data_IF_155744496005
#
_entry.id   IF_155744496005
#
_cell.length_a   1.000
_cell.length_b   1.000
_cell.length_c   1.000
_cell.angle_alpha   90.00
_cell.angle_beta   90.00
_cell.angle_gamma   90.00
#
_symmetry.space_group_name_H-M   'P 1'
#
loop_
_entity.id
_entity.type
_entity.pdbx_description
1 polymer ?
#
# COMPACT_ATOMS: atom_id res chain seq x y z
N UNK A 1 9.96 -25.68 -7.74
CA UNK A 1 9.15 -24.66 -8.00
C UNK A 1 7.71 -24.78 -9.07
N UNK A 2 7.67 -25.23 -9.64
CA UNK A 2 6.50 -25.86 -10.60
C UNK A 2 5.44 -26.43 -9.40
N UNK A 3 5.57 -27.39 -9.10
CA UNK A 3 5.01 -28.37 -7.65
C UNK A 3 4.54 -26.88 -7.12
N UNK A 4 5.12 -26.08 -6.53
CA UNK A 4 4.56 -25.24 -5.23
C UNK A 4 3.44 -24.52 -5.77
N UNK A 5 3.68 -23.57 -7.07
CA UNK A 5 3.07 -22.55 -7.95
C UNK A 5 1.46 -23.30 -8.08
N UNK A 6 1.82 -24.57 -8.57
CA UNK A 6 0.80 -25.48 -8.93
C UNK A 6 -0.37 -25.29 -7.53
N UNK A 7 0.22 -26.29 -6.98
CA UNK A 7 -0.41 -26.38 -5.47
C UNK A 7 -0.95 -24.95 -5.38
N UNK A 8 -0.19 -24.00 -5.18
CA UNK A 8 -0.75 -22.24 -5.19
C UNK A 8 -2.80 -22.42 -5.94
N UNK A 9 -2.34 -22.38 -7.14
CA UNK A 9 -3.42 -22.42 -8.18
C UNK A 9 -4.25 -23.59 -7.43
N UNK A 10 -4.25 -24.48 -7.15
CA UNK A 10 -5.10 -25.28 -6.52
C UNK A 10 -6.29 -24.91 -5.82
N UNK A 11 -5.20 -24.15 -4.40
CA UNK A 11 -5.38 -24.07 -3.31
C UNK A 11 -5.78 -22.47 -2.82
N UNK A 12 -4.50 -21.50 -2.80
CA UNK A 12 -4.22 -20.24 -2.44
C UNK A 12 -5.07 -19.27 -3.28
N UNK A 13 -4.74 -19.55 -4.65
CA UNK A 13 -5.38 -18.36 -5.59
C UNK A 13 -6.56 -18.80 -5.53
N UNK A 14 -7.45 -19.58 -5.72
CA UNK A 14 -8.98 -19.51 -6.11
C UNK A 14 -9.39 -19.13 -4.38
N UNK A 15 -8.71 -19.09 -3.20
CA UNK A 15 -9.41 -18.57 -1.98
C UNK A 15 -9.09 -16.95 -2.41
N UNK A 16 -8.53 -16.22 -3.00
CA UNK A 16 -7.79 -14.87 -2.92
C UNK A 16 -8.94 -14.08 -3.83
N UNK A 17 -8.56 -15.27 -5.05
CA UNK A 17 -9.90 -14.51 -6.03
C UNK A 17 -11.42 -14.53 -4.97
N UNK A 18 -11.59 -16.07 -4.93
CA UNK A 18 -12.73 -15.87 -3.54
C UNK A 18 -13.25 -14.39 -3.14
N UNK A 19 -12.45 -14.58 -2.21
CA UNK A 19 -12.42 -13.43 -1.21
C UNK A 19 -12.19 -11.82 -1.89
N UNK A 20 -11.59 -11.67 -2.74
CA UNK A 20 -11.63 -10.75 -3.48
C UNK A 20 -13.00 -10.42 -4.30
N UNK A 21 -13.77 -11.25 -4.76
CA UNK A 21 -15.24 -10.95 -5.24
C UNK A 21 -16.23 -11.02 -3.88
N UNK A 22 -15.54 -11.65 -3.02
CA UNK A 22 -16.83 -11.44 -1.19
C UNK A 22 -16.87 -9.64 -0.97
N UNK A 23 -15.68 -9.58 -1.03
CA UNK A 23 -15.19 -8.24 -0.82
C UNK A 23 -15.14 -7.72 -1.48
N UNK A 24 -16.04 -6.72 -1.98
CA UNK A 24 -16.31 -5.17 -2.47
C UNK A 24 -16.08 -4.58 -1.66
N UNK A 25 -14.66 -4.20 -1.61
CA UNK A 25 -13.79 -3.26 -0.94
C UNK A 25 -14.10 -3.18 0.95
N UNK A 26 -13.14 -4.14 1.76
CA UNK A 26 -12.52 -3.75 2.89
C UNK A 26 -11.90 -2.67 2.82
N UNK A 27 -12.76 -1.57 3.60
CA UNK A 27 -12.00 -0.13 3.74
C UNK A 27 -11.36 0.26 4.61
N UNK A 28 -10.93 -0.27 5.63
CA UNK A 28 -10.39 -0.34 6.57
C UNK A 28 -8.64 0.13 6.64
N UNK A 29 -8.18 1.43 6.38
CA UNK A 29 -6.93 1.21 6.63
C UNK A 29 -6.43 1.52 7.98
N UNK A 30 -5.60 0.16 8.65
CA UNK A 30 -5.35 -0.32 9.61
C UNK A 30 -3.56 0.71 9.83
N UNK A 31 -3.45 1.72 10.39
CA UNK A 31 -2.41 2.67 10.77
C UNK A 31 -1.28 1.54 11.48
N UNK A 32 -0.54 1.33 11.38
CA UNK A 32 1.02 0.96 11.91
C UNK A 32 0.72 1.03 13.54
N UNK A 33 0.89 -0.13 14.36
CA UNK A 33 1.26 0.21 15.74
C UNK A 33 2.12 0.49 16.09
N UNK A 34 2.45 1.97 16.75
CA UNK A 34 3.35 2.45 17.49
C UNK A 34 3.88 1.20 17.99
N UNK A 35 4.98 1.78 18.41
CA UNK A 35 5.56 0.87 19.78
C UNK A 35 5.85 2.12 21.04
N UNK A 36 5.94 1.35 21.99
CA UNK A 36 5.01 1.41 23.40
C UNK A 36 5.94 2.40 24.47
N UNK A 37 7.47 2.35 24.19
CA UNK A 37 8.06 3.12 24.94
C UNK A 37 9.11 4.49 24.23
N UNK A 38 9.39 5.47 25.55
CA UNK A 38 10.02 6.79 25.22
C UNK A 38 11.61 6.55 24.26
N UNK A 39 11.98 5.19 24.73
CA UNK A 39 13.44 4.59 23.94
C UNK A 39 13.24 4.90 22.11
N UNK A 40 11.84 4.43 22.05
CA UNK A 40 11.01 4.11 20.81
C UNK A 40 10.69 5.26 19.16
N UNK A 41 11.33 6.71 20.06
CA UNK A 41 11.08 7.95 19.00
C UNK A 41 12.28 7.77 18.29
N UNK A 42 13.30 7.51 18.60
CA UNK A 42 14.43 6.95 17.34
C UNK A 42 14.06 5.80 16.38
N UNK A 43 13.39 5.14 17.26
CA UNK A 43 12.48 3.63 16.48
C UNK A 43 12.00 4.13 14.77
N UNK A 44 10.79 4.76 15.93
CA UNK A 44 9.90 5.73 14.58
C UNK A 44 9.98 6.36 13.80
N UNK A 45 11.36 7.55 14.20
CA UNK A 45 12.11 8.42 13.00
C UNK A 45 12.41 7.70 12.11
N UNK A 46 13.10 6.67 12.15
CA UNK A 46 13.86 5.97 11.26
C UNK A 46 12.91 4.84 10.75
N UNK A 47 11.59 4.52 10.77
CA UNK A 47 10.83 3.81 10.54
C UNK A 47 10.40 4.67 9.55
N UNK A 48 9.67 6.11 10.18
CA UNK A 48 8.98 6.69 9.05
C UNK A 48 10.07 7.71 8.02
N UNK A 49 11.25 7.73 8.15
CA UNK A 49 12.72 7.66 7.14
C UNK A 49 12.48 6.58 5.99
N UNK A 50 11.89 5.13 6.86
CA UNK A 50 12.26 4.26 5.45
C UNK A 50 10.53 4.64 4.75
N UNK A 51 9.52 4.90 4.93
CA UNK A 51 8.38 5.06 4.53
C UNK A 51 8.53 6.23 3.80
N UNK A 52 9.09 7.32 4.07
CA UNK A 52 9.12 8.70 3.43
C UNK A 52 10.10 8.44 2.60
N UNK A 53 11.13 7.77 2.57
CA UNK A 53 12.19 7.46 1.49
C UNK A 53 11.61 6.92 0.50
N UNK A 54 10.64 5.38 0.30
CA UNK A 54 10.17 4.62 -0.40
C UNK A 54 9.26 5.72 -0.82
N UNK A 55 8.09 6.26 -0.52
CA UNK A 55 7.93 7.59 -1.39
C UNK A 55 8.10 8.51 -2.31
N UNK A 56 9.22 9.15 -1.65
CA UNK A 56 10.31 9.82 -2.92
C UNK A 56 10.48 9.32 -3.85
N UNK A 57 10.87 7.84 -3.76
CA UNK A 57 11.21 7.24 -4.71
C UNK A 57 9.73 6.40 -5.52
N UNK A 58 8.77 6.49 -5.53
CA UNK A 58 7.78 5.89 -5.83
C UNK A 58 6.94 6.91 -6.61
N UNK A 59 7.65 7.31 -7.92
CA UNK A 59 7.32 8.45 -8.65
C UNK A 59 5.86 8.74 -9.56
N UNK A 60 5.49 7.36 -9.85
CA UNK A 60 4.15 7.48 -10.94
C UNK A 60 2.81 7.03 -9.53
N UNK A 61 1.53 7.67 -10.26
CA UNK A 61 0.69 7.05 -9.87
C UNK A 61 0.65 5.11 -10.34
N UNK A 62 0.02 4.55 -9.52
CA UNK A 62 -0.54 3.20 -9.74
C UNK A 62 -0.16 2.00 -8.92
N UNK A 63 0.20 0.62 -9.17
CA UNK A 63 0.64 -0.08 -8.42
C UNK A 63 2.27 -0.35 -8.13
N UNK A 64 2.88 -0.30 -9.88
CA UNK A 64 3.64 -0.48 -10.69
C UNK A 64 4.86 0.33 -10.01
N UNK A 65 5.15 0.93 -9.83
CA UNK A 65 6.25 1.81 -9.44
C UNK A 65 6.66 2.17 -7.40
N UNK A 66 5.09 1.06 -6.76
CA UNK A 66 5.49 1.21 -5.67
C UNK A 66 6.78 0.48 -4.90
N UNK A 67 7.44 1.64 -4.08
CA UNK A 67 8.91 1.00 -4.06
C UNK A 67 8.87 1.09 -2.31
N UNK A 68 9.58 -0.45 -1.71
CA UNK A 68 10.36 -0.23 -0.36
C UNK A 68 11.17 -0.52 0.09
N UNK A 69 11.71 -0.24 1.09
CA UNK A 69 13.19 0.07 1.69
C UNK A 69 13.36 -0.46 3.18
N UNK A 70 14.82 -0.91 2.72
CA UNK A 70 15.06 -2.02 4.35
C UNK A 70 16.30 -1.38 4.39
N UNK A 71 16.61 -1.49 5.73
CA UNK A 71 18.25 -0.59 6.17
C UNK A 71 18.95 -1.83 6.73
N UNK A 72 19.54 -2.59 6.16
CA UNK A 72 20.93 -3.32 6.72
C UNK A 72 21.93 -3.01 7.33
N UNK A 73 22.47 -3.46 8.22
CA UNK A 73 23.69 -2.97 9.04
C UNK A 73 24.55 -3.83 8.76
N UNK A 74 25.71 -3.03 8.85
CA UNK A 74 27.52 -3.76 8.28
C UNK A 74 27.96 -3.42 9.25
N UNK A 75 29.05 -3.84 9.75
CA UNK A 75 30.16 -3.70 10.90
C UNK A 75 30.61 -2.14 10.90
N UNK A 76 30.50 -1.53 9.79
CA UNK A 76 30.93 -0.15 9.37
C UNK A 76 30.35 1.15 8.77
N UNK A 77 29.12 0.56 8.42
CA UNK A 77 28.16 1.26 7.53
C UNK A 77 26.95 1.07 7.22
N UNK A 78 25.92 1.34 6.89
CA UNK A 78 24.68 0.41 6.35
C UNK A 78 24.25 0.79 4.74
N UNK A 79 23.44 0.14 4.52
CA UNK A 79 23.31 -0.07 2.99
C UNK A 79 21.61 0.39 3.64
N UNK A 80 20.83 1.06 2.56
CA UNK A 80 19.61 1.16 2.32
C UNK A 80 19.02 0.26 0.69
N UNK A 81 18.13 -0.97 1.06
CA UNK A 81 17.90 -1.61 0.01
C UNK A 81 16.66 -0.77 -0.51
N UNK A 82 16.53 -0.65 -1.87
CA UNK A 82 15.35 -0.44 -2.84
C UNK A 82 15.03 -1.68 -3.39
N UNK A 83 13.68 -1.64 -3.88
CA UNK A 83 12.69 -2.89 -4.42
C UNK A 83 11.62 -1.52 -4.96
N UNK A 84 11.17 -2.20 -5.84
CA UNK A 84 9.83 -1.77 -6.62
C UNK A 84 9.37 -3.46 -7.46
N UNK A 85 7.60 -2.90 -7.45
CA UNK A 85 6.98 -4.31 -7.85
C UNK A 85 6.85 -4.26 -9.52
N UNK A 86 7.63 -3.42 -10.10
CA UNK A 86 7.94 -3.61 -11.32
C UNK A 86 9.80 -2.86 -11.64
N UNK A 87 10.59 -2.77 -10.69
CA UNK A 87 11.95 -2.64 -10.57
C UNK A 87 11.92 -1.45 -10.40
N UNK A 88 13.45 -1.14 -9.79
CA UNK A 88 13.71 0.41 -9.81
C UNK A 88 14.70 1.08 -11.13
N UNK A 89 13.59 1.71 -11.81
CA UNK A 89 14.32 2.60 -13.03
C UNK A 89 15.89 3.22 -12.99
N UNK A 90 16.79 3.12 -13.29
CA UNK A 90 17.86 3.91 -13.12
C UNK A 90 18.00 5.48 -12.90
N UNK A 91 17.07 5.39 -13.31
CA UNK A 91 17.06 7.13 -13.45
C UNK A 91 16.44 7.72 -12.12
N UNK A 92 15.35 6.69 -11.37
CA UNK A 92 15.06 6.69 -9.95
C UNK A 92 16.22 6.48 -8.90
N UNK A 93 17.04 5.22 -9.31
CA UNK A 93 18.27 5.18 -8.61
C UNK A 93 18.93 6.35 -8.68
N UNK A 94 19.68 7.06 -9.07
CA UNK A 94 20.52 7.26 -9.69
C UNK A 94 19.36 9.17 -8.84
N UNK A 95 18.49 9.06 -9.11
CA UNK A 95 18.00 9.89 -7.94
C UNK A 95 18.29 9.86 -6.86
N UNK A 96 17.99 8.73 -5.78
CA UNK A 96 17.63 8.31 -4.60
C UNK A 96 19.38 8.31 -4.25
N UNK A 97 20.26 8.08 -5.47
CA UNK A 97 21.55 8.70 -4.72
C UNK A 97 21.82 9.84 -4.65
N UNK A 98 21.40 10.51 -5.38
CA UNK A 98 21.89 11.75 -5.71
C UNK A 98 20.56 12.56 -3.99
N UNK A 99 19.55 12.39 -4.04
CA UNK A 99 19.15 12.98 -2.29
C UNK A 99 19.73 11.99 -1.46
N UNK A 100 20.00 11.02 -1.42
CA UNK A 100 21.20 10.49 0.15
C UNK A 100 22.56 11.44 0.16
N UNK A 101 23.33 11.59 -1.09
CA UNK A 101 24.13 12.99 -1.16
C UNK A 101 24.19 14.19 -0.85
N UNK A 102 22.94 14.51 -0.66
CA UNK A 102 22.22 15.69 -0.12
C UNK A 102 21.90 15.89 1.45
N UNK A 103 21.36 14.79 2.01
CA UNK A 103 20.52 14.49 3.13
C UNK A 103 22.03 14.14 4.07
N UNK A 104 23.16 13.57 3.74
CA UNK A 104 24.48 13.65 4.22
C UNK A 104 25.01 14.40 5.02
N UNK A 105 24.24 15.88 4.54
CA UNK A 105 24.89 16.85 4.59
C UNK A 105 24.72 17.66 5.42
N UNK A 106 23.56 17.13 6.23
CA UNK A 106 22.52 18.06 7.27
C UNK A 106 23.02 17.68 8.44
N UNK A 107 23.80 18.84 9.12
CA UNK A 107 24.83 18.84 10.52
C UNK A 107 24.32 20.11 11.50
N UNK A 108 23.79 20.89 10.57
CA UNK A 108 23.21 22.20 11.75
C UNK A 108 21.80 22.67 10.69
N UNK A 109 21.27 23.72 11.75
CA UNK A 109 19.84 24.31 11.18
C UNK A 109 19.99 24.99 9.65
N UNK A 110 21.18 25.77 9.66
CA UNK A 110 20.97 26.41 8.30
C UNK A 110 21.04 25.50 7.17
N UNK A 111 22.06 24.31 7.02
CA UNK A 111 22.35 23.22 6.11
C UNK A 111 21.23 22.17 6.20
N UNK A 112 20.17 22.26 7.13
CA UNK A 112 18.80 21.35 7.20
C UNK A 112 17.80 21.96 6.65
N UNK A 113 17.68 23.46 6.59
CA UNK A 113 16.90 24.29 5.72
C UNK A 113 16.91 24.23 4.51
N UNK A 114 18.78 24.47 3.87
CA UNK A 114 18.86 24.78 2.47
C UNK A 114 18.70 23.04 1.61
N UNK A 115 18.69 22.12 2.35
CA UNK A 115 19.18 20.27 1.92
C UNK A 115 17.57 20.00 1.71
N UNK A 116 16.69 21.00 2.93
CA UNK A 116 15.37 21.00 2.67
C UNK A 116 14.88 21.05 1.35
N UNK A 117 14.81 22.47 1.07
CA UNK A 117 14.69 23.19 -0.17
C UNK A 117 15.08 22.25 -1.38
N UNK A 118 16.21 22.40 -1.25
CA UNK A 118 17.10 21.34 -2.68
C UNK A 118 16.62 20.21 -3.04
N UNK A 119 16.34 19.16 -1.63
CA UNK A 119 15.66 17.69 -1.79
C UNK A 119 14.15 18.29 -2.61
N UNK A 120 13.14 19.29 -1.82
CA UNK A 120 12.38 19.36 -1.82
C UNK A 120 11.83 19.44 -3.70
N UNK A 121 12.99 20.96 -4.25
CA UNK A 121 12.82 20.90 -5.68
C UNK A 121 12.98 19.41 -6.49
N UNK A 122 14.04 19.06 -5.84
CA UNK A 122 14.09 17.89 -6.61
C UNK A 122 13.07 16.20 -6.73
N UNK A 123 12.34 16.52 -5.86
CA UNK A 123 11.37 15.46 -5.73
C UNK A 123 10.08 15.84 -6.41
N UNK A 124 10.10 17.44 -6.18
CA UNK A 124 8.83 17.89 -7.42
C UNK A 124 9.27 17.93 -8.67
N UNK A 125 10.45 18.38 -9.35
CA UNK A 125 10.58 17.92 -10.54
C UNK A 125 10.61 16.35 -10.64
N UNK A 126 11.42 15.32 -9.83
CA UNK A 126 11.32 13.85 -10.21
C UNK A 126 9.59 13.30 -10.05
N UNK A 127 8.55 13.82 -9.07
CA UNK A 127 7.31 13.12 -9.26
C UNK A 127 6.77 14.13 -10.03
N UNK A 128 7.24 14.57 -10.76
CA UNK A 128 6.30 15.81 -11.68
C UNK A 128 4.98 15.10 -12.46
N UNK A 129 4.75 13.79 -12.91
CA UNK A 129 3.71 13.53 -13.37
C UNK A 129 2.56 12.87 -12.80
N UNK A 130 2.85 12.67 -11.33
CA UNK A 130 2.11 12.44 -10.18
C UNK A 130 1.73 13.42 -9.65
N UNK A 131 1.80 14.76 -9.56
CA UNK A 131 1.76 15.83 -9.07
C UNK A 131 0.85 16.55 -9.81
N UNK A 132 0.74 16.29 -10.72
CA UNK A 132 0.29 17.08 -12.09
C UNK A 132 -0.96 16.76 -12.31
N UNK A 133 -1.60 15.02 -12.23
CA UNK A 133 -2.36 14.70 -11.96
C UNK A 133 -3.24 14.67 -10.51
N UNK A 134 -2.67 14.85 -9.47
CA UNK A 134 -3.13 15.31 -8.43
C UNK A 134 -3.89 16.86 -8.42
N UNK A 135 -2.98 17.25 -8.82
CA UNK A 135 -3.40 18.97 -8.93
C UNK A 135 -4.27 18.86 -9.70
N UNK A 136 -4.85 18.57 -10.72
CA UNK A 136 -5.63 18.54 -11.70
C UNK A 136 -6.90 18.13 -10.84
N UNK A 137 -7.33 16.81 -10.40
CA UNK A 137 -8.07 16.66 -9.19
C UNK A 137 -8.85 17.42 -8.11
N UNK A 138 -7.39 17.76 -7.36
CA UNK A 138 -8.05 19.47 -6.56
C UNK A 138 -7.99 20.44 -7.03
N UNK A 139 -7.88 20.95 -8.18
CA UNK A 139 -8.58 22.09 -8.80
C UNK A 139 -9.86 22.32 -9.02
N UNK A 140 -10.23 20.47 -9.73
CA UNK A 140 -11.92 20.35 -10.15
C UNK A 140 -12.57 20.37 -8.44
N UNK A 141 -12.19 19.92 -7.40
CA UNK A 141 -12.94 19.25 -6.37
C UNK A 141 -13.30 20.57 -5.72
N UNK A 142 -11.80 21.38 -5.77
CA UNK A 142 -11.63 22.54 -4.82
C UNK A 142 -12.81 23.44 -5.42
N UNK A 143 -12.80 23.76 -6.66
CA UNK A 143 -14.07 24.37 -7.36
C UNK A 143 -14.96 24.19 -6.72
N UNK A 144 -15.62 22.84 -7.16
CA UNK A 144 -17.18 22.65 -6.61
C UNK A 144 -17.34 22.37 -5.03
N UNK A 145 -16.39 22.21 -4.22
CA UNK A 145 -16.42 22.70 -2.80
C UNK A 145 -16.50 23.74 -2.31
N UNK A 146 -15.69 24.86 -3.20
CA UNK A 146 -16.00 26.53 -2.88
C UNK A 146 -17.25 26.60 -3.28
N UNK A 147 -17.83 26.49 -3.81
CA UNK A 147 -19.31 27.01 -4.40
C UNK A 147 -20.32 26.48 -3.70
N UNK A 148 -19.99 24.90 -3.17
CA UNK A 148 -21.18 24.71 -2.24
C UNK A 148 -21.18 25.46 -0.74
N UNK A 149 -19.67 25.68 -0.32
CA UNK A 149 -19.44 26.80 0.28
C UNK A 149 -20.19 28.05 0.44
N UNK A 150 -20.35 28.47 -0.62
CA UNK A 150 -20.88 30.08 -1.08
C UNK A 150 -22.55 30.18 -0.26
N UNK A 151 -23.05 29.01 -0.25
CA UNK A 151 -24.36 28.76 0.01
C UNK A 151 -24.22 28.78 1.82
N UNK A 152 -23.04 28.69 2.54
CA UNK A 152 -23.40 28.83 3.71
C UNK A 152 -23.30 30.34 4.37
N UNK A 153 -23.70 30.55 5.65
CA UNK A 153 -23.59 31.42 6.03
C UNK A 153 -21.92 31.74 6.60
N UNK A 154 -21.74 32.97 5.87
CA UNK A 154 -20.60 33.55 6.26
C UNK A 154 -19.91 33.10 7.71
N UNK A 155 -19.29 32.50 8.29
CA UNK A 155 -17.92 32.97 9.29
C UNK A 155 -16.93 32.87 8.86
N UNK A 156 -15.69 32.96 9.95
CA UNK A 156 -14.22 33.08 9.51
C UNK A 156 -13.60 31.73 9.05
N UNK A 157 -13.98 31.00 9.44
CA UNK A 157 -13.51 29.73 9.44
C UNK A 157 -13.80 29.19 7.76
N UNK A 158 -14.89 29.06 8.09
CA UNK A 158 -15.68 29.37 5.91
C UNK A 158 -15.18 30.00 4.77
N UNK A 159 -15.03 31.43 5.25
CA UNK A 159 -14.53 32.16 5.03
C UNK A 159 -12.59 31.90 4.53
N UNK A 160 -12.17 31.94 5.56
CA UNK A 160 -10.65 31.53 5.59
C UNK A 160 -10.37 30.26 4.37
N UNK A 161 -11.33 29.13 4.63
CA UNK A 161 -11.10 27.82 4.05
C UNK A 161 -11.55 27.94 2.42
N UNK A 162 -13.06 29.13 2.18
CA UNK A 162 -12.72 29.27 0.47
C UNK A 162 -11.73 29.93 0.00
N UNK A 163 -11.25 30.80 0.89
CA UNK A 163 -10.20 31.63 0.18
C UNK A 163 -8.63 30.59 0.12
N UNK A 164 -8.62 29.64 0.73
CA UNK A 164 -7.46 28.28 0.31
C UNK A 164 -8.07 27.40 -0.67
N UNK A 165 -9.16 27.51 -0.61
CA UNK A 165 -9.90 26.53 -1.86
C UNK A 165 -10.21 27.82 -3.09
N UNK A 166 -9.85 28.43 -3.25
CA UNK A 166 -9.64 29.63 -4.31
C UNK A 166 -8.48 29.53 -4.66
N UNK A 167 -7.47 29.67 -4.08
CA UNK A 167 -5.95 29.41 -4.56
C UNK A 167 -5.75 28.09 -4.86
N UNK A 168 -6.38 26.96 -4.66
CA UNK A 168 -6.32 25.38 -5.66
C UNK A 168 -6.90 25.32 -6.79
N UNK A 169 -8.20 26.16 -6.64
CA UNK A 169 -8.91 26.23 -8.35
C UNK A 169 -8.65 26.96 -9.42
N UNK A 170 -7.98 28.07 -9.19
CA UNK A 170 -8.05 28.87 -9.43
C UNK A 170 -6.48 29.97 -9.14
N UNK A 171 -5.10 29.18 -8.99
CA UNK A 171 -4.04 29.42 -8.42
C UNK A 171 -3.50 30.68 -9.02
N UNK A 172 -2.82 32.00 -8.64
CA UNK A 172 -2.23 33.15 -9.33
C UNK A 172 -1.31 32.32 -10.10
N UNK A 173 -1.09 33.44 -11.30
CA UNK A 173 -0.08 32.75 -12.51
C UNK A 173 1.24 32.96 -11.83
N UNK A 174 2.05 32.78 -10.82
CA UNK A 174 3.24 33.16 -9.82
C UNK A 174 3.17 31.15 -9.60
N UNK A 175 2.04 30.53 -9.30
CA UNK A 175 2.00 29.34 -8.50
C UNK A 175 2.66 28.58 -9.20
N UNK A 176 3.60 27.49 -9.12
CA UNK A 176 4.33 26.70 -9.81
C UNK A 176 4.01 25.73 -8.90
N UNK A 177 3.91 24.00 -9.18
CA UNK A 177 3.67 22.89 -8.26
C UNK A 177 3.96 22.87 -7.06
N UNK A 178 5.06 23.55 -7.19
CA UNK A 178 5.83 23.54 -5.81
C UNK A 178 5.17 24.35 -4.38
N UNK A 179 4.86 25.68 -5.24
CA UNK A 179 3.63 26.28 -4.40
C UNK A 179 2.48 25.51 -4.03
N UNK A 180 1.92 25.08 -5.01
CA UNK A 180 0.74 24.09 -4.50
C UNK A 180 1.05 22.91 -3.70
N UNK A 181 1.84 22.42 -4.01
CA UNK A 181 2.21 20.96 -2.85
C UNK A 181 2.59 21.91 -1.33
N UNK A 182 2.87 22.91 -1.05
CA UNK A 182 3.06 23.76 -0.17
C UNK A 182 1.94 23.93 0.69
N UNK A 183 1.03 25.13 -0.13
CA UNK A 183 -0.35 25.17 0.16
C UNK A 183 -0.82 24.12 0.85
N UNK A 184 -1.42 22.60 0.26
CA UNK A 184 -1.32 21.68 0.54
C UNK A 184 -0.83 21.19 1.95
N UNK A 185 0.14 21.31 1.73
CA UNK A 185 1.07 20.81 3.12
C UNK A 185 0.45 21.36 4.55
N UNK A 186 0.64 22.52 4.20
CA UNK A 186 -0.18 23.72 4.80
C UNK A 186 -1.31 23.50 4.99
N UNK A 187 -2.15 23.04 4.71
CA UNK A 187 -3.97 22.74 4.74
C UNK A 187 -4.10 21.27 5.66
N UNK A 188 -2.35 20.58 6.09
CA UNK A 188 -3.16 19.17 6.66
C UNK A 188 -3.24 19.32 7.85
N UNK A 189 -4.58 18.24 8.74
CA UNK A 189 -4.60 18.88 10.06
C UNK A 189 -5.88 19.67 9.88
N UNK A 190 -5.92 20.79 10.40
CA UNK A 190 -7.34 21.16 10.36
C UNK A 190 -8.18 21.71 9.60
N UNK A 191 -7.75 22.49 8.34
CA UNK A 191 -8.28 22.31 7.03
C UNK A 191 -9.10 20.85 6.08
N UNK A 192 -8.14 20.41 6.43
CA UNK A 192 -8.53 18.61 5.57
C UNK A 192 -9.65 18.29 6.65
N UNK A 193 -9.56 18.24 8.17
CA UNK A 193 -10.24 17.18 8.87
C UNK A 193 -11.61 18.37 8.89
N UNK A 194 -11.37 20.05 8.73
CA UNK A 194 -12.87 20.36 8.58
C UNK A 194 -13.09 20.30 7.06
N UNK A 195 -12.38 19.74 6.05
CA UNK A 195 -13.32 19.55 4.74
C UNK A 195 -13.81 17.42 5.28
N UNK A 196 -13.01 17.04 5.77
CA UNK A 196 -13.47 15.56 5.93
C UNK A 196 -14.89 15.73 6.68
N UNK A 197 -15.24 16.66 7.33
CA UNK A 197 -16.65 16.58 8.22
C UNK A 197 -17.58 17.17 7.66
N UNK A 198 -17.13 17.74 6.25
CA UNK A 198 -18.24 17.67 5.64
C UNK A 198 -19.03 16.80 4.36
N UNK A 199 -17.74 15.76 4.29
CA UNK A 199 -18.28 14.74 3.54
C UNK A 199 -19.00 13.97 4.13
N UNK A 200 -20.21 13.17 3.56
CA UNK A 200 -20.99 12.48 3.48
C UNK A 200 -20.71 10.73 3.79
N UNK A 201 -19.50 10.85 2.39
CA UNK A 201 -18.74 9.41 2.45
C UNK A 201 -17.26 9.88 1.61
N UNK A 202 -16.58 8.81 1.70
CA UNK A 202 -15.41 9.49 0.86
C UNK A 202 -15.29 9.47 -0.32
N UNK A 203 -16.50 9.16 -1.25
CA UNK A 203 -16.18 9.80 -2.59
C UNK A 203 -17.09 10.90 -3.02
N UNK A 204 -17.68 11.74 -2.07
CA UNK A 204 -18.11 12.91 -2.49
C UNK A 204 -16.97 13.66 -2.59
N UNK A 205 -17.44 15.07 -3.01
CA UNK A 205 -16.27 16.11 -3.82
C UNK A 205 -15.84 16.52 -2.14
N UNK A 206 -15.78 16.47 -1.59
CA UNK A 206 -15.19 16.84 0.10
C UNK A 206 -14.52 15.82 0.01
N UNK A 207 -14.69 14.87 0.40
CA UNK A 207 -14.14 13.46 0.65
C UNK A 207 -13.15 13.58 -0.75
N UNK A 208 -13.22 13.16 -1.99
CA UNK A 208 -11.97 13.42 -2.45
C UNK A 208 -11.23 14.89 -2.21
N UNK A 209 -11.68 15.91 -2.22
CA UNK A 209 -10.52 16.79 -1.97
C UNK A 209 -9.80 17.03 -0.88
N UNK A 210 -10.35 15.77 0.18
CA UNK A 210 -9.15 16.03 1.17
C UNK A 210 -8.40 15.13 1.15
N UNK A 211 -8.57 13.84 0.54
CA UNK A 211 -7.89 13.21 0.06
C UNK A 211 -6.35 13.62 -0.68
N UNK A 212 -7.17 14.19 -2.13
CA UNK A 212 -6.25 14.88 -3.28
C UNK A 212 -5.41 16.19 -2.11
N UNK A 213 -5.67 16.66 -1.70
CA UNK A 213 -4.71 17.63 -0.75
C UNK A 213 -3.98 17.02 0.17
N UNK A 214 -4.39 15.53 0.72
CA UNK A 214 -3.11 15.01 1.38
C UNK A 214 -2.28 14.03 0.84
N UNK A 215 -2.51 14.29 -0.66
CA UNK A 215 -1.72 13.09 -1.71
C UNK A 215 -0.36 14.53 -1.82
N UNK A 216 -1.18 15.19 -2.20
CA UNK A 216 -0.27 16.81 -3.27
C UNK A 216 0.76 17.12 -2.11
N UNK A 217 0.08 17.06 -0.76
CA UNK A 217 0.93 17.59 0.65
C UNK A 217 2.15 16.26 1.58
N UNK A 218 1.86 15.52 0.83
CA UNK A 218 2.61 13.71 1.35
C UNK A 218 3.85 14.29 0.64
N UNK A 219 4.24 14.71 -0.49
CA UNK A 219 5.80 15.28 -0.85
C UNK A 219 6.15 16.18 0.24
N UNK A 220 6.07 17.34 0.36
CA UNK A 220 6.53 17.87 1.31
C UNK A 220 6.67 17.57 2.30
N UNK A 221 6.20 16.76 3.29
CA UNK A 221 5.88 15.88 4.03
C UNK A 221 6.81 14.84 4.07
N UNK A 222 6.90 14.31 3.39
CA UNK A 222 8.53 13.33 3.50
C UNK A 222 9.33 13.78 3.60
N UNK A 223 9.65 14.87 2.39
CA UNK A 223 11.06 15.28 2.42
C UNK A 223 11.36 16.03 3.42
N UNK A 224 10.74 16.80 4.45
CA UNK A 224 10.24 17.37 6.47
C UNK A 224 10.76 15.86 6.60
N UNK A 225 10.40 15.01 6.44
CA UNK A 225 10.37 13.65 7.19
C UNK A 225 11.82 13.34 7.10
N UNK A 226 12.36 12.95 5.93
CA UNK A 226 13.65 12.60 5.84
C UNK A 226 14.76 13.53 6.24
N UNK A 227 14.61 14.50 6.30
CA UNK A 227 15.79 15.63 6.67
C UNK A 227 15.98 15.67 8.13
N UNK A 228 14.61 15.84 8.76
CA UNK A 228 14.38 15.37 10.50
C UNK A 228 14.83 14.33 10.84
N UNK A 229 14.89 13.03 10.40
CA UNK A 229 15.34 11.84 10.37
C UNK A 229 16.74 11.80 10.26
N UNK A 230 17.23 12.41 9.08
CA UNK A 230 18.91 12.09 9.14
C UNK A 230 19.82 13.70 10.65
N UNK A 231 19.00 14.09 11.16
CA UNK A 231 19.41 14.81 11.85
C UNK A 231 19.35 14.09 13.50
N UNK A 232 18.43 13.31 13.64
CA UNK A 232 17.86 13.10 14.69
C UNK A 232 18.23 11.48 15.03
N UNK A 233 18.48 11.06 14.12
CA UNK A 233 19.22 9.19 14.07
C UNK A 233 20.40 9.03 13.27
N UNK A 234 21.57 8.75 14.31
CA UNK A 234 23.02 8.55 13.82
C UNK A 234 23.26 7.67 12.81
N UNK A 235 22.58 6.36 12.91
CA UNK A 235 22.25 4.92 12.01
C UNK A 235 21.92 5.67 10.85
N UNK A 236 21.35 6.71 10.59
CA UNK A 236 20.92 6.92 8.80
C UNK A 236 21.60 8.07 8.58
N UNK A 237 22.96 8.69 9.44
CA UNK A 237 24.10 9.28 8.42
C UNK A 237 24.76 8.26 7.93
N UNK A 238 24.94 6.74 8.71
CA UNK A 238 26.21 5.75 8.46
C UNK A 238 25.82 5.04 7.40
N UNK A 239 24.46 5.73 6.44
CA UNK A 239 24.00 4.58 4.88
C UNK A 239 25.27 5.39 4.12
N UNK A 240 26.15 4.99 3.17
CA UNK A 240 27.34 4.93 2.91
C UNK A 240 26.29 4.61 1.01
N UNK A 241 25.61 3.67 0.54
CA UNK A 241 25.13 3.61 -0.29
C UNK A 241 23.57 2.90 -0.14
N UNK A 242 23.11 2.94 -1.39
CA UNK A 242 21.78 2.96 -1.80
C UNK A 242 22.05 1.35 -3.29
N UNK A 243 21.64 0.22 -2.66
CA UNK A 243 21.24 -1.29 -3.21
C UNK A 243 19.76 -1.20 -4.12
N UNK A 244 19.51 -1.98 -4.79
CA UNK A 244 18.07 -2.26 -5.65
C UNK A 244 18.15 -3.62 -5.50
N UNK A 245 16.84 -4.01 -5.64
CA UNK A 245 16.75 -5.55 -5.90
C UNK A 245 15.95 -5.40 -6.90
N UNK A 246 16.86 -6.63 -8.26
CA UNK A 246 15.92 -7.17 -9.37
C UNK A 246 14.24 -7.77 -9.17
N UNK A 247 13.98 -7.12 -9.58
CA UNK A 247 12.22 -7.54 -9.97
C UNK A 247 12.29 -8.66 -10.49
N UNK A 248 11.42 -9.84 -9.73
CA UNK A 248 11.04 -11.27 -10.17
C UNK A 248 10.11 -10.72 -11.04
N UNK A 249 10.47 -11.82 -12.18
CA UNK A 249 9.83 -11.97 -13.50
C UNK A 249 8.15 -11.87 -13.14
N UNK A 250 7.47 -11.28 -14.11
CA UNK A 250 6.01 -11.91 -13.79
C UNK A 250 5.41 -13.16 -14.12
N UNK A 251 4.68 -14.27 -13.61
CA UNK A 251 4.23 -15.42 -13.65
C UNK A 251 2.32 -15.33 -14.11
N UNK A 252 1.76 -16.32 -14.56
CA UNK A 252 0.76 -16.48 -14.95
C UNK A 252 0.49 -17.53 -13.92
N UNK A 253 -0.32 -17.57 -13.29
CA UNK A 253 -1.26 -18.64 -12.47
C UNK A 253 -2.86 -18.63 -12.93
N UNK A 254 -2.59 -20.17 -13.20
CA UNK A 254 -4.21 -20.78 -13.64
C UNK A 254 -5.19 -21.67 -12.39
N UNK A 255 -5.92 -20.69 -12.20
CA UNK A 255 -7.01 -21.85 -11.40
C UNK A 255 -7.70 -22.42 -12.49
N UNK A 256 -7.82 -24.15 -11.96
CA UNK A 256 -8.54 -24.91 -12.86
C UNK A 256 -9.88 -24.49 -12.40
N UNK A 257 -10.82 -25.37 -13.16
CA UNK A 257 -12.31 -24.75 -13.34
C UNK A 257 -13.28 -25.49 -12.47
N UNK A 258 -12.39 -26.51 -11.81
CA UNK A 258 -13.81 -26.56 -10.86
C UNK A 258 -13.30 -25.78 -9.21
N UNK A 259 -11.57 -25.60 -9.38
CA UNK A 259 -11.44 -24.28 -8.44
C UNK A 259 -11.89 -22.89 -9.04
N UNK A 260 -13.26 -23.10 -9.27
CA UNK A 260 -13.73 -21.48 -9.71
C UNK A 260 -15.07 -21.23 -9.31
N UNK A 261 -15.31 -22.38 -8.79
CA UNK A 261 -17.16 -22.70 -7.99
C UNK A 261 -17.09 -22.35 -6.99
N UNK A 262 -17.79 -20.84 -6.18
CA UNK A 262 -17.60 -20.28 -4.54
C UNK A 262 -18.08 -21.47 -3.34
N UNK A 263 -19.12 -22.52 -4.25
CA UNK A 263 -18.96 -23.89 -3.26
C UNK A 263 -17.80 -24.56 -2.88
N UNK A 264 -17.58 -24.98 -3.76
CA UNK A 264 -16.49 -26.04 -4.15
C UNK A 264 -15.33 -25.16 -3.53
N UNK A 265 -14.93 -24.01 -3.30
CA UNK A 265 -13.86 -23.83 -2.71
C UNK A 265 -13.83 -23.55 -0.99
N UNK A 266 -15.14 -22.98 -0.64
CA UNK A 266 -15.59 -22.91 0.62
C UNK A 266 -15.63 -24.30 1.18
N UNK A 267 -16.25 -25.11 0.70
CA UNK A 267 -16.45 -26.87 1.24
C UNK A 267 -14.53 -27.52 1.07
N UNK A 268 -13.66 -26.81 0.19
CA UNK A 268 -12.22 -27.30 0.54
C UNK A 268 -12.10 -26.80 1.86
N UNK A 269 -12.00 -25.33 1.94
CA UNK A 269 -11.49 -24.69 3.36
C UNK A 269 -12.25 -25.81 4.55
N UNK A 270 -13.25 -26.03 4.19
CA UNK A 270 -13.57 -26.88 6.05
C UNK A 270 -13.02 -27.97 6.31
N UNK A 271 -12.75 -28.61 5.06
CA UNK A 271 -11.66 -29.64 5.16
C UNK A 271 -10.16 -29.31 5.69
N UNK A 272 -9.73 -28.17 5.17
CA UNK A 272 -8.57 -28.34 5.92
C UNK A 272 -8.72 -27.54 7.00
N UNK A 273 -9.77 -26.92 7.56
CA UNK A 273 -9.81 -26.40 9.03
C UNK A 273 -10.36 -27.51 9.95
N UNK A 274 -9.88 -28.15 10.80
CA UNK A 274 -9.85 -29.27 11.65
C UNK A 274 -10.04 -28.64 12.91
N UNK A 275 -10.10 -27.46 12.91
CA UNK A 275 -10.85 -27.02 14.57
C UNK A 275 -11.53 -25.84 14.33
N UNK A 276 -12.69 -25.88 13.69
CA UNK A 276 -13.93 -24.82 13.25
C UNK A 276 -15.27 -25.93 13.38
N UNK A 277 -16.02 -25.40 14.06
CA UNK A 277 -17.22 -25.67 14.87
C UNK A 277 -18.07 -26.09 13.02
N UNK A 278 -18.31 -27.32 13.23
CA UNK A 278 -19.40 -28.01 12.24
C UNK A 278 -20.39 -27.06 11.89
N UNK A 279 -20.80 -26.58 13.19
CA UNK A 279 -22.22 -25.21 12.69
C UNK A 279 -21.77 -23.86 12.05
N UNK A 280 -20.47 -23.50 12.19
CA UNK A 280 -20.57 -22.30 11.55
C UNK A 280 -19.82 -22.52 10.14
N UNK A 281 -19.26 -23.69 10.09
CA UNK A 281 -19.16 -23.83 8.39
C UNK A 281 -20.46 -24.45 7.68
N UNK A 282 -21.42 -24.74 8.44
CA UNK A 282 -22.77 -24.91 7.72
C UNK A 282 -23.01 -23.68 7.56
N UNK A 283 -23.47 -23.13 8.21
CA UNK A 283 -23.63 -21.39 8.59
C UNK A 283 -22.84 -20.64 7.17
N UNK A 284 -21.99 -20.41 7.11
CA UNK A 284 -20.72 -19.98 6.10
C UNK A 284 -21.65 -20.47 4.79
N UNK A 285 -21.51 -21.58 4.23
CA UNK A 285 -21.75 -22.45 3.10
C UNK A 285 -23.81 -22.21 2.82
N UNK A 286 -24.29 -21.59 4.19
CA UNK A 286 -25.38 -21.15 3.92
C UNK A 286 -25.73 -19.81 3.22
N UNK A 287 -24.72 -18.90 4.34
CA UNK A 287 -24.83 -17.81 3.35
C UNK A 287 -24.33 -17.79 2.37
N UNK A 288 -23.17 -18.36 1.73
CA UNK A 288 -22.79 -18.54 0.74
C UNK A 288 -23.89 -18.17 -0.70
N UNK A 289 -24.85 -19.97 0.02
CA UNK A 289 -25.52 -19.71 -1.54
C UNK A 289 -26.55 -18.48 -1.17
N UNK A 290 -27.14 -18.05 -0.32
CA UNK A 290 -27.63 -16.85 0.13
C UNK A 290 -26.94 -15.69 -0.69
N UNK A 291 -26.13 -15.76 -1.02
CA UNK A 291 -25.26 -14.72 -2.22
C UNK A 291 -25.18 -14.98 -3.56
N UNK A 292 -24.74 -16.31 -3.54
CA UNK A 292 -24.68 -17.15 -4.64
C UNK A 292 -26.02 -17.73 -4.91
N UNK A 293 -27.02 -17.53 -5.50
CA UNK A 293 -28.36 -18.20 -5.72
C UNK A 293 -27.99 -19.00 -6.59
N UNK A 294 -28.36 -20.39 -7.08
CA UNK A 294 -28.15 -21.35 -7.97
C UNK A 294 -29.29 -21.55 -9.53
N UNK A 295 -30.27 -20.27 -8.99
CA UNK A 295 -30.88 -19.76 -10.38
C UNK A 295 -30.80 -19.13 -10.87
N UNK A 296 -29.59 -18.39 -11.34
CA UNK A 296 -28.94 -16.96 -12.10
C UNK A 296 -28.30 -18.01 -12.80
N UNK A 297 -28.36 -17.70 -14.46
CA UNK A 297 -28.03 -18.35 -15.20
C UNK A 297 -26.09 -18.37 -15.46
N UNK A 298 -25.40 -18.31 -14.30
CA UNK A 298 -24.31 -17.96 -14.38
C UNK A 298 -23.26 -16.97 -14.79
N UNK A 299 -24.53 -16.21 -15.40
CA UNK A 299 -23.79 -14.90 -16.22
C UNK A 299 -24.00 -13.87 -15.84
N UNK A 300 -25.03 -13.50 -14.29
CA UNK A 300 -25.62 -12.54 -14.20
C UNK A 300 -24.73 -12.40 -12.51
N UNK A 301 -24.82 -13.47 -11.99
CA UNK A 301 -23.83 -13.63 -10.71
C UNK A 301 -22.68 -12.48 -10.51
N UNK A 302 -22.94 -11.65 -9.38
CA UNK A 302 -21.19 -10.50 -10.09
C UNK A 302 -19.94 -11.33 -8.98
N UNK A 303 -19.89 -12.31 -8.11
CA UNK A 303 -19.39 -12.91 -7.34
C UNK A 303 -19.19 -14.18 -8.68
N UNK A 304 -19.64 -14.68 -9.64
CA UNK A 304 -19.09 -15.99 -10.26
C UNK A 304 -18.69 -15.14 -11.38
N UNK A 305 -18.93 -13.86 -11.85
CA UNK A 305 -18.33 -13.03 -12.93
C UNK A 305 -17.10 -12.56 -12.43
N UNK A 306 -16.86 -12.14 -11.27
CA UNK A 306 -15.32 -11.50 -10.69
C UNK A 306 -14.57 -12.69 -10.52
N UNK A 307 -15.11 -13.89 -10.25
CA UNK A 307 -13.84 -15.33 -10.17
C UNK A 307 -13.84 -15.53 -11.36
N UNK A 308 -14.77 -15.27 -12.57
CA UNK A 308 -14.62 -15.96 -14.01
C UNK A 308 -13.43 -15.56 -14.49
N UNK A 309 -13.12 -13.79 -14.52
CA UNK A 309 -12.17 -12.63 -14.38
C UNK A 309 -10.83 -12.75 -14.11
N UNK A 310 -10.85 -14.11 -13.29
CA UNK A 310 -9.62 -14.65 -12.19
C UNK A 310 -9.08 -15.80 -12.78
N UNK A 311 -9.50 -16.23 -13.79
CA UNK A 311 -9.15 -17.69 -14.11
C UNK A 311 -8.16 -17.86 -15.28
N UNK A 312 -6.72 -17.04 -15.01
CA UNK A 312 -5.22 -16.66 -15.36
C UNK A 312 -5.07 -15.14 -14.86
N UNK A 313 -4.24 -15.25 -13.72
CA UNK A 313 -3.84 -14.30 -12.73
C UNK A 313 -2.53 -14.23 -13.28
N UNK A 314 -2.39 -12.78 -14.28
CA UNK A 314 -0.81 -12.40 -13.70
C UNK A 314 -0.32 -11.91 -12.54
N UNK A 315 1.00 -12.73 -11.94
CA UNK A 315 1.02 -12.18 -10.53
C UNK A 315 2.93 -11.87 -10.75
N UNK A 316 3.11 -10.89 -9.74
CA UNK A 316 3.95 -10.57 -9.37
C UNK A 316 4.79 -10.26 -7.50
N UNK A 317 5.80 -10.11 -7.34
CA UNK A 317 6.35 -10.11 -5.99
C UNK A 317 6.25 -8.45 -5.96
N UNK A 318 5.55 -8.12 -4.70
CA UNK A 318 5.36 -6.73 -4.62
C UNK A 318 6.83 -6.33 -3.66
N UNK A 319 7.47 -4.89 -3.47
CA UNK A 319 8.40 -4.39 -3.17
C UNK A 319 8.83 -4.59 -1.39
N UNK A 320 7.46 -4.99 -0.72
CA UNK A 320 7.88 -5.28 0.43
C UNK A 320 8.08 -6.66 0.74
N UNK A 321 7.88 -7.73 -0.45
CA UNK A 321 8.56 -9.22 -0.43
C UNK A 321 9.62 -9.08 -0.61
N UNK A 322 10.00 -8.31 -1.89
CA UNK A 322 11.60 -8.43 -2.36
C UNK A 322 12.37 -8.23 -1.03
N UNK A 323 12.14 -7.15 -0.28
CA UNK A 323 12.75 -6.31 0.86
C UNK A 323 13.44 -8.09 1.61
N UNK A 324 12.08 -8.32 2.25
CA UNK A 324 11.63 -9.53 3.06
C UNK A 324 12.68 -10.53 2.74
N UNK A 325 12.67 -10.95 1.19
CA UNK A 325 13.07 -11.92 1.32
C UNK A 325 14.61 -11.87 0.92
N UNK A 326 15.01 -10.46 0.25
CA UNK A 326 16.46 -10.38 0.36
C UNK A 326 17.48 -10.68 1.78
N UNK A 327 16.37 -10.18 2.77
CA UNK A 327 17.23 -10.34 4.23
C UNK A 327 17.25 -11.44 4.43
N UNK A 328 16.10 -11.97 4.55
CA UNK A 328 15.89 -13.40 5.24
C UNK A 328 16.30 -14.61 4.08
N UNK A 329 16.96 -14.56 3.40
CA UNK A 329 17.69 -15.58 2.45
C UNK A 329 19.12 -15.47 2.46
N UNK A 330 19.52 -14.29 2.52
CA UNK A 330 20.75 -14.08 3.20
C UNK A 330 21.19 -13.79 4.41
N UNK A 331 20.50 -13.64 5.43
CA UNK A 331 20.74 -13.33 6.53
C UNK A 331 21.62 -12.15 7.18
N UNK A 332 20.46 -11.18 6.25
CA UNK A 332 21.27 -10.01 6.47
C UNK A 332 20.90 -9.16 7.46
N UNK A 333 21.45 -8.62 8.45
CA UNK A 333 21.07 -7.94 10.03
C UNK A 333 20.41 -6.94 9.68
N UNK A 334 19.82 -6.31 10.60
CA UNK A 334 18.79 -4.92 10.33
C UNK A 334 19.44 -3.77 11.33
N UNK A 335 19.49 -2.79 10.81
CA UNK A 335 19.61 -1.49 11.91
C UNK A 335 19.05 -1.55 13.01
N UNK A 336 19.69 -1.24 14.52
CA UNK A 336 19.19 -2.09 15.76
C UNK A 336 18.46 -2.98 15.93
N UNK A 337 18.13 -4.40 15.32
CA UNK A 337 17.53 -5.47 15.34
C UNK A 337 15.84 -4.80 14.44
N UNK A 338 15.77 -3.89 14.01
CA UNK A 338 14.06 -3.25 13.84
C UNK A 338 14.02 -3.79 12.48
N UNK A 339 13.37 -4.93 12.21
CA UNK A 339 12.89 -5.85 10.84
C UNK A 339 11.50 -5.04 10.35
N UNK A 340 11.73 -3.24 10.23
CA UNK A 340 11.15 -3.10 9.39
C UNK A 340 11.00 -2.97 7.97
N UNK A 341 9.82 -2.94 7.10
CA UNK A 341 10.35 -2.67 5.86
C UNK A 341 9.35 -1.40 5.40
N UNK A 342 9.79 0.01 4.99
CA UNK A 342 9.18 0.95 5.23
C UNK A 342 8.73 0.67 3.61
N UNK A 343 7.27 1.40 3.21
CA UNK A 343 6.55 1.37 1.81
C UNK A 343 6.06 2.70 1.51
N UNK A 344 5.76 2.73 0.11
CA UNK A 344 5.43 3.81 -0.63
C UNK A 344 4.02 4.49 -0.22
N UNK A 345 3.59 3.00 0.15
CA UNK A 345 1.49 2.85 0.37
C UNK A 345 2.15 1.83 1.32
N UNK A 346 0.65 1.92 2.32
CA UNK A 346 0.17 0.94 3.39
C UNK A 346 0.39 -0.54 2.71
N UNK A 347 0.65 -1.87 3.41
CA UNK A 347 0.56 -2.99 2.62
C UNK A 347 -0.28 -3.61 2.10
N UNK A 348 -0.58 -4.10 1.32
CA UNK A 348 -1.92 -5.06 0.77
C UNK A 348 -1.97 -6.43 1.23
N UNK A 349 -3.41 -7.46 1.62
CA UNK A 349 -3.30 -7.95 2.04
C UNK A 349 -2.31 -9.08 2.58
N UNK A 350 -1.81 -9.32 0.77
CA UNK A 350 -0.81 -10.53 1.63
C UNK A 350 0.37 -10.26 1.69
N UNK A 351 1.21 -9.06 1.37
CA UNK A 351 2.09 -8.47 1.87
C UNK A 351 2.12 -8.39 3.50
N UNK A 352 0.90 -7.65 3.89
CA UNK A 352 0.70 -7.57 5.44
C UNK A 352 0.61 -9.05 6.60
N UNK A 353 0.12 -9.73 5.57
CA UNK A 353 -0.26 -11.59 6.83
C UNK A 353 1.35 -12.05 6.10
N UNK A 354 1.73 -11.96 4.97
CA UNK A 354 3.05 -12.51 4.70
C UNK A 354 4.04 -12.23 5.60
N UNK A 355 4.48 -10.66 6.18
CA UNK A 355 4.97 -10.21 7.04
C UNK A 355 5.07 -10.83 8.38
N UNK A 356 3.67 -10.81 8.74
CA UNK A 356 3.55 -10.72 10.60
C UNK A 356 3.47 -12.44 10.71
N UNK A 357 3.35 -12.97 9.31
CA UNK A 357 3.26 -14.67 10.12
C UNK A 357 4.54 -14.99 9.45
N UNK A 358 5.79 -14.35 9.42
CA UNK A 358 7.03 -14.85 8.47
C UNK A 358 7.88 -15.25 10.14
N UNK A 359 8.43 -16.33 9.69
CA UNK A 359 9.43 -16.60 10.88
C UNK A 359 10.29 -15.76 11.87
N UNK A 360 11.10 -15.38 10.76
CA UNK A 360 11.87 -13.93 11.27
C UNK A 360 11.29 -13.11 12.28
N UNK A 361 9.71 -12.76 12.11
CA UNK A 361 9.03 -11.94 13.22
C UNK A 361 8.96 -10.42 12.97
N UNK A 362 8.82 -9.91 11.31
CA UNK A 362 9.03 -8.56 10.74
C UNK A 362 8.48 -7.55 11.62
N UNK A 363 8.31 -6.51 11.84
CA UNK A 363 7.74 -5.49 12.16
C UNK A 363 6.21 -5.05 11.48
N UNK A 364 5.21 -4.72 12.01
CA UNK A 364 3.91 -5.24 11.54
C UNK A 364 3.72 -3.90 10.71
N UNK A 365 3.57 -4.00 9.11
CA UNK A 365 3.62 -2.76 8.51
C UNK A 365 2.27 -2.47 8.48
N UNK A 366 1.58 -0.86 8.42
CA UNK A 366 0.45 -0.26 7.74
C UNK A 366 -0.03 -1.14 6.88
N UNK A 367 -1.44 -0.72 6.64
CA UNK A 367 -2.10 -1.81 5.57
C UNK A 367 -3.25 -1.56 5.16
N UNK A 368 -4.09 -1.45 4.36
CA UNK A 368 -5.39 -1.15 3.66
C UNK A 368 -5.89 -2.51 2.97
N UNK A 369 -5.52 -3.44 3.22
CA UNK A 369 -5.98 -4.56 3.50
C UNK A 369 -7.00 -4.98 2.03
N UNK A 370 -6.66 -4.13 1.30
CA UNK A 370 -6.95 -4.65 -0.49
C UNK A 370 -6.07 -6.21 -0.99
N UNK A 371 -7.33 -6.98 -1.16
CA UNK A 371 -7.19 -8.22 -1.91
C UNK A 371 -6.67 -8.35 -3.08
N UNK A 372 -5.21 -8.27 -3.66
CA UNK A 372 -4.47 -8.44 -4.89
C UNK A 372 -4.06 -9.92 -5.18
N UNK A 373 -5.00 -10.43 -5.68
CA UNK A 373 -4.89 -11.96 -6.47
C UNK A 373 -3.75 -11.90 -7.03
N UNK A 374 -3.14 -10.86 -7.89
CA UNK A 374 -1.76 -10.47 -8.64
C UNK A 374 -0.41 -10.59 -7.61
N UNK A 375 -0.70 -10.44 -6.02
CA UNK A 375 0.74 -10.66 -5.57
C UNK A 375 1.01 -12.28 -5.40
N UNK A 376 1.84 -12.63 -5.39
CA UNK A 376 2.78 -13.85 -5.26
C UNK A 376 4.03 -13.46 -3.89
N UNK A 377 4.15 -15.01 -3.33
CA UNK A 377 5.38 -15.14 -2.66
C UNK A 377 6.10 -14.38 -3.42
N UNK A 378 8.06 -14.66 -2.52
CA UNK A 378 9.10 -14.22 -3.26
C UNK A 378 9.91 -15.67 -4.02
N UNK A 379 9.67 -15.72 -5.08
CA UNK A 379 10.30 -17.25 -5.69
C UNK A 379 11.38 -17.14 -6.93
N UNK A 380 11.81 -15.69 -6.88
CA UNK A 380 12.76 -15.97 -7.88
C UNK A 380 14.46 -16.41 -6.90
N UNK A 381 15.17 -17.20 -8.02
CA UNK A 381 16.70 -17.92 -7.46
C UNK A 381 16.58 -18.66 -6.37
N UNK A 382 15.61 -19.02 -6.09
CA UNK A 382 15.25 -19.85 -4.67
C UNK A 382 16.21 -20.62 -4.28
N UNK A 383 16.46 -20.65 -3.16
CA UNK A 383 17.60 -21.86 -2.71
C UNK A 383 16.98 -22.84 -1.98
N UNK A 384 17.79 -23.84 -1.40
CA UNK A 384 16.61 -24.79 -0.64
C UNK A 384 15.96 -23.93 0.72
N UNK A 385 16.80 -23.04 1.27
CA UNK A 385 16.07 -22.49 2.66
C UNK A 385 14.93 -21.63 2.00
N UNK A 386 14.84 -20.74 0.82
CA UNK A 386 13.71 -20.25 0.03
C UNK A 386 12.99 -21.13 0.09
N UNK A 387 12.93 -22.11 -0.14
CA UNK A 387 11.86 -23.15 -1.40
C UNK A 387 11.07 -23.73 0.12
N UNK A 388 11.64 -23.91 1.06
CA UNK A 388 11.13 -24.21 2.40
C UNK A 388 10.14 -22.86 3.05
N UNK A 389 10.87 -21.64 3.49
CA UNK A 389 10.03 -20.41 3.27
C UNK A 389 8.89 -20.40 2.79
N UNK A 390 9.10 -20.35 1.22
CA UNK A 390 8.00 -20.00 0.68
C UNK A 390 6.58 -21.40 0.23
N UNK A 391 6.96 -22.24 0.61
CA UNK A 391 6.13 -23.93 0.74
C UNK A 391 5.02 -23.29 2.67
N UNK A 392 6.11 -23.00 3.30
CA UNK A 392 5.54 -22.61 4.65
C UNK A 392 4.53 -21.53 4.75
N UNK A 393 4.90 -20.80 4.05
CA UNK A 393 4.35 -19.50 3.99
C UNK A 393 3.10 -19.49 2.93
N UNK A 394 3.21 -19.74 2.04
CA UNK A 394 1.96 -20.17 1.05
C UNK A 394 0.96 -21.18 2.00
N UNK A 395 1.33 -22.46 2.86
CA UNK A 395 0.37 -23.00 3.74
C UNK A 395 0.35 -22.39 4.41
N UNK A 396 0.39 -21.48 5.42
CA UNK A 396 0.34 -20.45 6.63
C UNK A 396 -1.12 -19.29 5.59
N UNK A 397 -0.63 -18.63 4.06
CA UNK A 397 -1.45 -17.72 3.74
C UNK A 397 -3.01 -18.92 3.45
N UNK A 398 -2.96 -19.55 2.74
CA UNK A 398 -3.72 -20.49 2.30
C UNK A 398 -5.01 -20.78 3.55
N UNK A 399 -4.27 -21.03 4.60
CA UNK A 399 -4.96 -21.15 6.18
C UNK A 399 -6.06 -20.11 6.11
N UNK A 400 -5.03 -18.82 6.09
CA UNK A 400 -5.23 -17.69 6.72
C UNK A 400 -6.20 -17.00 5.96
N UNK A 401 -6.15 -17.08 4.47
CA UNK A 401 -7.56 -16.36 3.94
C UNK A 401 -8.43 -17.40 3.95
N UNK A 402 -8.69 -18.67 4.23
CA UNK A 402 -9.41 -19.76 4.03
C UNK A 402 -10.42 -18.82 5.77
N UNK A 403 -9.71 -19.03 6.76
CA UNK A 403 -10.26 -18.51 8.07
C UNK A 403 -10.93 -17.06 7.69
N UNK A 404 -10.27 -16.03 6.99
CA UNK A 404 -10.78 -14.72 6.65
C UNK A 404 -12.55 -14.72 6.05
N UNK A 405 -12.52 -16.10 5.17
CA UNK A 405 -13.64 -16.19 4.53
C UNK A 405 -14.69 -16.82 4.94
N UNK A 406 -14.36 -17.74 6.02
CA UNK A 406 -15.56 -18.12 7.07
C UNK A 406 -15.91 -17.56 7.87
N UNK A 407 -14.88 -16.19 8.56
CA UNK A 407 -15.16 -14.98 9.38
C UNK A 407 -16.18 -14.37 8.45
N UNK A 408 -15.76 -14.11 7.01
CA UNK A 408 -16.89 -12.88 6.29
C UNK A 408 -17.76 -13.55 6.29
N UNK A 409 -18.25 -14.66 5.78
CA UNK A 409 -19.57 -15.24 5.20
C UNK A 409 -20.29 -15.68 6.67
N UNK A 410 -19.74 -15.88 7.82
CA UNK A 410 -20.36 -15.78 9.44
C UNK A 410 -20.61 -14.51 9.99
N UNK A 411 -20.32 -13.30 9.38
CA UNK A 411 -20.73 -12.16 9.71
C UNK A 411 -21.63 -11.19 9.10
N UNK A 412 -21.47 -11.61 7.53
CA UNK A 412 -22.09 -11.04 6.42
C UNK A 412 -24.23 -11.32 6.32
N UNK A 413 -24.33 -12.94 7.76
CA UNK A 413 -25.57 -13.18 7.36
C UNK A 413 -26.51 -12.61 8.86
N UNK A 414 -25.82 -11.52 9.46
CA UNK A 414 -25.78 -10.93 10.84
C UNK A 414 -26.32 -10.08 10.68
N UNK A 415 -25.85 -8.74 9.34
CA UNK A 415 -26.41 -7.54 9.06
C UNK A 415 -26.76 -7.49 7.35
N UNK A 416 -28.09 -6.89 7.48
CA UNK A 416 -28.09 -6.21 5.89
C UNK A 416 -27.38 -5.31 4.94
N UNK A 417 -26.96 -5.44 3.83
CA UNK A 417 -25.94 -4.46 3.49
C UNK A 417 -25.97 -3.34 3.56
N UNK A 418 -25.81 -2.80 4.18
CA UNK A 418 -25.49 -1.20 4.89
C UNK A 418 -24.08 -0.66 4.51
N UNK A 419 -24.30 0.48 2.75
CA UNK A 419 -23.62 0.71 1.94
C UNK A 419 -22.31 0.59 2.28
N UNK A 420 -21.25 -0.09 1.43
CA UNK A 420 -20.08 -0.21 2.09
C UNK A 420 -19.12 0.69 0.78
N UNK A 421 -18.56 1.32 2.12
CA UNK A 421 -17.61 2.85 1.13
C UNK A 421 -16.60 2.72 0.18
N UNK A 422 -16.60 2.53 -0.69
CA UNK A 422 -15.43 2.49 -2.06
C UNK A 422 -14.51 3.39 -1.25
N UNK A 423 -13.14 3.71 -1.14
CA UNK A 423 -12.18 4.63 -1.38
C UNK A 423 -11.20 4.37 -2.20
N UNK A 424 -10.97 5.47 -2.71
CA UNK A 424 -9.78 6.16 -3.72
C UNK A 424 -8.61 5.82 -3.48
N UNK A 425 -7.57 4.90 -3.78
CA UNK A 425 -5.81 4.16 -3.78
C UNK A 425 -5.99 4.95 -4.54
N UNK A 426 -4.42 5.16 -4.64
CA UNK A 426 -2.99 5.18 -5.53
C UNK A 426 -2.92 4.07 -6.70
N UNK A 427 -3.83 3.21 -6.24
CA UNK A 427 -4.08 1.34 -6.90
C UNK A 427 -4.58 1.67 -7.82
N UNK A 428 -5.94 2.44 -7.93
CA UNK A 428 -6.53 2.48 -9.46
C UNK A 428 -5.87 2.79 -11.13
N UNK A 429 -4.59 2.86 -10.78
CA UNK A 429 -4.04 2.62 -11.85
C UNK A 429 -4.33 0.87 -12.29
N UNK A 430 -4.20 0.16 -13.35
CA UNK A 430 -4.25 -1.23 -13.34
C UNK A 430 -3.40 -1.77 -12.48
N UNK A 431 -3.80 -3.03 -11.07
CA UNK A 431 -2.98 -3.09 -10.50
C UNK A 431 -2.97 -4.64 -11.90
N UNK A 432 -3.57 -5.02 -12.74
CA UNK A 432 -2.81 -5.76 -13.83
C UNK A 432 -1.42 -5.55 -14.11
N UNK A 433 -0.69 -6.58 -13.78
CA UNK A 433 0.57 -6.69 -14.32
C UNK A 433 -0.09 -6.39 -15.99
N UNK A 434 0.84 -5.66 -16.29
CA UNK A 434 0.59 -5.51 -17.72
C UNK A 434 1.39 -6.86 -18.66
N UNK A 435 0.81 -7.35 -19.48
CA UNK A 435 0.92 -8.59 -19.97
C UNK A 435 1.97 -7.70 -20.96
N UNK A 436 3.28 -7.86 -20.85
CA UNK A 436 4.21 -7.92 -21.71
C UNK A 436 3.98 -8.37 -23.24
N UNK A 437 3.93 -7.87 -24.24
CA UNK A 437 3.88 -8.34 -25.65
C UNK A 437 5.25 -8.39 -26.02
#
# INVERSE_FOLDING_TARGET
MEQILENAGKTLYPRLALYEALAVYKGEHKRRQLARDESDDTCEIRRDFLDSFAYLCDIEKGGATVTAAGLQKLPYSNILWLAANEGIRNTVHLYAKSVLRQLVLVNSEETELRVREEVFQRAVQMCTPRLIFYNNEVRLCARKCRMELRKQLPDDAVSALRRKLRKLSEPPISFTIAHIVDLCYGMRGHEVDAIKKRSTHSQDDFGKLAHYIGRLGATRCSVNTVVKAMRQVPALRQITDIRVIEEPNALHITISTENMIPYEIVWAISKDSVSQNTLDIQSALHNLINLDPPLNDGTSNPIRINLANRRTIVTRVHAELQICDQFSRHGFEFVADDKYIGCSKPACYFCYNWLVNHKHKYVQPATHYKIIPGCRGPDNDINESGATILKEMYSKMTLRVGQDIIDFLLHVGGREAAGRTHQYLSTEGTSRATSAV
#
